data_IF_166712343551
#
_entry.id   IF_166712343551
#
_cell.length_a   1.000
_cell.length_b   1.000
_cell.length_c   1.000
_cell.angle_alpha   90.00
_cell.angle_beta   90.00
_cell.angle_gamma   90.00
#
_symmetry.space_group_name_H-M   'P 1'
#
loop_
_entity.id
_entity.type
_entity.pdbx_description
1 polymer ?
#
# COMPACT_ATOMS: atom_id res chain seq x y z
N UNK A 1 -12.11 -10.00 -22.57
CA UNK A 1 -11.06 -9.08 -22.55
C UNK A 1 -10.32 -8.81 -21.49
N UNK A 2 -11.19 -7.64 -21.06
CA UNK A 2 -11.24 -7.33 -19.13
C UNK A 2 -11.22 -8.08 -18.29
N UNK A 3 -11.55 -8.97 -18.32
CA UNK A 3 -11.54 -10.13 -17.07
C UNK A 3 -10.12 -10.64 -17.46
N UNK A 4 -9.36 -11.23 -18.83
CA UNK A 4 -8.57 -11.51 -18.68
C UNK A 4 -7.20 -10.67 -18.10
N UNK A 5 -6.84 -9.28 -18.64
CA UNK A 5 -6.09 -7.99 -18.10
C UNK A 5 -6.40 -8.17 -16.97
N UNK A 6 -7.65 -7.50 -15.92
CA UNK A 6 -7.79 -8.21 -14.43
C UNK A 6 -6.89 -9.26 -13.58
N UNK A 7 -7.34 -10.28 -14.35
CA UNK A 7 -6.76 -11.11 -13.19
C UNK A 7 -5.22 -11.63 -13.70
N UNK A 8 -4.57 -10.61 -15.02
CA UNK A 8 -3.39 -11.03 -15.02
C UNK A 8 -2.01 -10.25 -14.17
N UNK A 9 -3.79 -8.79 -13.95
CA UNK A 9 -3.08 -7.29 -12.70
C UNK A 9 -2.87 -8.02 -11.17
N UNK A 10 -4.31 -8.87 -10.99
CA UNK A 10 -4.55 -9.38 -9.83
C UNK A 10 -3.59 -10.16 -9.24
N UNK A 11 -3.28 -11.05 -10.62
CA UNK A 11 -2.17 -12.18 -10.03
C UNK A 11 -0.89 -11.44 -9.82
N UNK A 12 -0.46 -10.47 -10.60
CA UNK A 12 1.16 -9.51 -10.25
C UNK A 12 0.95 -9.16 -9.24
N UNK A 13 -0.08 -8.35 -8.89
CA UNK A 13 0.07 -7.57 -7.41
C UNK A 13 -0.08 -8.69 -6.47
N UNK A 14 -1.19 -9.42 -6.35
CA UNK A 14 -0.75 -10.85 -5.32
C UNK A 14 0.34 -11.52 -5.03
N UNK A 15 1.34 -11.62 -6.75
CA UNK A 15 2.55 -12.40 -6.41
C UNK A 15 3.46 -12.16 -5.65
N UNK A 16 3.49 -10.10 -5.76
CA UNK A 16 4.52 -9.50 -5.13
C UNK A 16 4.88 -9.35 -3.92
N UNK A 17 3.81 -9.71 -2.78
CA UNK A 17 3.61 -9.78 -1.73
C UNK A 17 4.44 -11.49 -1.02
N UNK A 18 4.60 -12.30 -1.74
CA UNK A 18 5.13 -13.42 -1.42
C UNK A 18 6.31 -13.45 -1.88
N UNK A 19 7.28 -12.53 -2.97
CA UNK A 19 8.08 -12.61 -3.25
C UNK A 19 9.24 -12.32 -2.29
N UNK A 20 10.05 -12.64 -2.05
CA UNK A 20 11.31 -12.80 -1.06
C UNK A 20 11.92 -11.33 -0.71
N UNK A 21 11.85 -10.41 0.18
CA UNK A 21 12.01 -9.52 0.55
C UNK A 21 13.56 -9.10 0.25
N UNK A 22 13.97 -7.76 -0.29
CA UNK A 22 15.21 -7.42 -0.56
C UNK A 22 16.10 -7.17 0.62
N UNK A 23 17.50 -8.30 0.84
CA UNK A 23 18.05 -7.87 1.94
C UNK A 23 19.10 -6.80 1.79
N UNK A 24 19.19 -5.88 2.83
CA UNK A 24 19.89 -4.43 3.37
C UNK A 24 21.40 -5.31 3.65
N UNK A 25 22.50 -3.69 3.57
CA UNK A 25 23.65 -4.43 4.02
C UNK A 25 24.10 -5.09 5.40
N UNK A 26 22.72 -4.52 6.27
CA UNK A 26 22.87 -5.34 7.80
C UNK A 26 22.51 -6.44 7.63
N UNK A 27 21.66 -7.11 6.63
CA UNK A 27 20.78 -8.37 6.67
C UNK A 27 19.21 -7.88 6.77
N UNK A 28 18.96 -6.33 6.98
CA UNK A 28 17.99 -6.25 7.57
C UNK A 28 16.70 -6.63 6.22
N UNK A 29 15.25 -6.79 5.91
CA UNK A 29 14.75 -7.01 5.38
C UNK A 29 14.33 -5.57 4.63
N UNK A 30 14.55 -5.83 3.73
CA UNK A 30 14.07 -4.26 2.91
C UNK A 30 12.35 -4.16 2.90
N UNK A 31 11.00 -3.47 2.80
CA UNK A 31 10.27 -4.15 2.36
C UNK A 31 9.60 -2.34 1.65
N UNK A 32 9.12 -3.27 -0.02
CA UNK A 32 9.17 -1.81 -0.30
C UNK A 32 7.73 -1.80 -1.27
N UNK A 33 6.99 -0.81 -1.83
CA UNK A 33 5.58 -0.89 -2.26
C UNK A 33 6.42 -0.92 -3.65
N UNK A 34 4.94 -1.82 -4.49
CA UNK A 34 6.04 -1.89 -6.59
C UNK A 34 5.51 -0.85 -6.57
N UNK A 35 6.60 -0.37 -7.62
CA UNK A 35 6.41 0.92 -8.99
C UNK A 35 4.81 0.95 -9.97
N UNK A 36 4.09 0.01 -9.43
CA UNK A 36 3.04 0.11 -10.03
C UNK A 36 1.99 1.17 -9.60
N UNK A 37 2.11 0.98 -8.20
CA UNK A 37 1.39 1.73 -7.07
C UNK A 37 1.68 3.67 -7.82
N UNK A 38 3.12 3.58 -7.58
CA UNK A 38 3.54 5.15 -8.16
C UNK A 38 2.94 5.15 -9.77
N UNK A 39 3.01 4.61 -10.61
CA UNK A 39 2.57 4.66 -12.03
C UNK A 39 1.11 5.17 -12.13
N UNK A 40 0.32 4.03 -11.14
CA UNK A 40 -1.59 4.58 -11.43
C UNK A 40 -1.43 5.90 -10.74
N UNK A 41 -0.58 6.24 -9.63
CA UNK A 41 -1.06 7.04 -8.91
C UNK A 41 -0.82 8.74 -10.34
N UNK A 42 0.81 8.17 -11.05
CA UNK A 42 0.92 9.18 -12.34
C UNK A 42 0.10 9.49 -13.50
N UNK A 43 -0.52 8.50 -13.83
CA UNK A 43 -1.61 8.42 -14.38
C UNK A 43 -2.74 8.70 -13.95
N UNK A 44 -3.49 8.77 -12.93
CA UNK A 44 -4.34 9.49 -12.30
C UNK A 44 -3.87 11.13 -12.07
N UNK A 45 -3.02 11.46 -11.90
CA UNK A 45 -2.95 13.14 -12.10
C UNK A 45 -2.86 13.55 -13.34
N UNK A 46 -1.87 13.08 -14.70
CA UNK A 46 -1.94 13.32 -16.16
C UNK A 46 -3.56 13.35 -16.77
N UNK A 47 -4.25 12.34 -16.62
CA UNK A 47 -5.63 12.53 -17.21
C UNK A 47 -6.31 13.27 -16.30
N UNK A 48 -6.47 13.36 -14.44
CA UNK A 48 -7.16 14.34 -13.73
C UNK A 48 -6.38 16.18 -14.78
N UNK A 49 -5.55 16.01 -14.93
CA UNK A 49 -5.08 16.86 -15.92
C UNK A 49 -5.77 17.55 -16.93
N UNK A 50 -5.38 16.78 -17.94
CA UNK A 50 -5.99 16.82 -19.17
C UNK A 50 -7.52 16.65 -18.84
N UNK A 51 -8.26 16.23 -17.98
CA UNK A 51 -9.89 16.85 -17.68
C UNK A 51 -9.80 17.85 -17.20
N UNK A 52 -8.83 18.63 -16.42
CA UNK A 52 -9.18 19.87 -16.03
C UNK A 52 -8.40 20.93 -17.18
N UNK A 53 -7.77 20.51 -18.03
CA UNK A 53 -7.69 21.17 -18.92
C UNK A 53 -8.69 21.32 -20.12
N UNK A 54 -9.69 20.38 -20.69
CA UNK A 54 -11.17 20.43 -21.17
C UNK A 54 -11.89 21.55 -20.21
N UNK A 55 -11.95 21.58 -18.94
CA UNK A 55 -12.79 21.70 -18.11
C UNK A 55 -12.17 23.17 -18.13
N UNK A 56 -11.34 24.13 -18.37
CA UNK A 56 -10.81 25.44 -18.49
C UNK A 56 -11.19 26.03 -19.82
N UNK A 57 -10.98 25.16 -20.81
CA UNK A 57 -10.44 25.52 -22.36
C UNK A 57 -12.12 25.54 -23.22
N UNK A 58 -13.03 24.44 -23.19
CA UNK A 58 -13.92 24.00 -23.17
C UNK A 58 -15.53 24.75 -22.38
N UNK A 59 -16.15 25.60 -22.83
CA UNK A 59 -17.27 25.79 -22.43
C UNK A 59 -18.64 24.34 -22.11
N UNK A 60 -17.67 23.23 -21.57
CA UNK A 60 -18.52 22.03 -21.35
C UNK A 60 -20.10 21.98 -20.83
N UNK A 61 -20.16 23.25 -19.96
CA UNK A 61 -21.22 23.48 -18.99
C UNK A 61 -22.33 25.03 -19.19
N UNK A 62 -23.14 24.54 -19.69
CA UNK A 62 -24.16 25.73 -19.88
C UNK A 62 -24.34 26.50 -18.48
N UNK A 63 -24.22 25.72 -17.50
CA UNK A 63 -24.46 26.76 -15.97
C UNK A 63 -23.13 27.08 -15.37
N UNK A 64 -23.65 28.22 -14.55
CA UNK A 64 -22.40 29.10 -14.27
C UNK A 64 -21.91 28.71 -12.86
N UNK A 65 -22.38 27.72 -12.22
CA UNK A 65 -22.69 27.33 -10.80
C UNK A 65 -22.10 25.93 -11.13
N UNK A 66 -21.90 25.08 -11.73
CA UNK A 66 -22.05 23.29 -12.29
C UNK A 66 -20.63 23.62 -12.59
N UNK A 67 -19.51 24.67 -13.48
CA UNK A 67 -18.58 24.30 -13.65
C UNK A 67 -17.48 24.80 -12.84
N UNK A 68 -17.76 25.46 -11.72
CA UNK A 68 -16.73 25.33 -10.54
C UNK A 68 -17.05 24.54 -9.33
N UNK A 69 -17.75 23.58 -9.28
CA UNK A 69 -17.84 22.62 -8.58
C UNK A 69 -17.60 21.11 -9.33
N UNK A 70 -17.32 20.96 -10.55
CA UNK A 70 -16.85 19.98 -11.62
C UNK A 70 -15.45 20.23 -11.36
N UNK A 71 -14.70 21.55 -11.31
CA UNK A 71 -13.00 21.99 -11.58
C UNK A 71 -12.43 21.73 -9.83
N UNK A 72 -13.18 22.27 -9.23
CA UNK A 72 -12.95 21.94 -7.84
C UNK A 72 -13.08 20.59 -7.31
N UNK A 73 -13.91 19.60 -8.01
CA UNK A 73 -13.86 18.00 -7.26
C UNK A 73 -12.73 17.59 -7.96
N UNK A 74 -12.37 17.74 -9.83
CA UNK A 74 -11.62 17.58 -10.66
C UNK A 74 -9.95 17.65 -9.89
N UNK A 75 -9.43 19.01 -8.77
CA UNK A 75 -8.69 19.31 -8.49
C UNK A 75 -8.44 18.89 -6.97
N UNK A 76 -9.10 18.38 -6.66
CA UNK A 76 -9.61 17.65 -5.10
C UNK A 76 -8.74 15.79 -5.61
N UNK A 77 -9.46 15.35 -6.66
CA UNK A 77 -8.83 14.07 -7.28
C UNK A 77 -7.26 14.44 -7.35
N UNK A 78 -7.02 15.27 -8.12
CA UNK A 78 -5.44 15.43 -8.53
C UNK A 78 -4.75 15.18 -6.88
N UNK A 79 -4.91 16.31 -6.60
CA UNK A 79 -4.51 16.74 -5.04
C UNK A 79 -4.31 15.18 -4.36
N UNK A 80 -5.46 14.40 -3.99
CA UNK A 80 -5.55 13.20 -3.55
C UNK A 80 -4.56 12.06 -4.23
N UNK A 81 -4.34 12.43 -5.40
CA UNK A 81 -3.44 11.43 -6.45
C UNK A 81 -1.88 11.50 -5.60
N UNK A 82 -2.04 13.13 -5.95
CA UNK A 82 -0.17 13.67 -5.61
C UNK A 82 -0.11 12.83 -4.28
N UNK A 83 -0.37 13.19 -3.37
CA UNK A 83 -0.25 13.10 -1.94
C UNK A 83 -0.22 11.69 -1.57
N UNK A 84 -1.30 10.42 -2.50
CA UNK A 84 -1.06 9.24 -2.81
C UNK A 84 0.71 8.55 -3.23
N UNK A 85 1.03 9.72 -4.11
CA UNK A 85 1.93 9.33 -5.22
C UNK A 85 3.08 9.64 -3.82
N UNK A 86 3.37 10.58 -3.33
CA UNK A 86 4.35 11.25 -2.13
C UNK A 86 4.52 10.16 -1.65
N UNK A 87 2.98 9.33 -0.64
CA UNK A 87 3.42 8.60 0.40
C UNK A 87 3.84 7.29 -0.20
N UNK A 88 3.43 7.18 -1.50
CA UNK A 88 4.48 5.81 -2.02
C UNK A 88 6.13 5.94 -2.18
N UNK A 89 6.12 6.81 -2.79
CA UNK A 89 7.95 7.36 -2.88
C UNK A 89 8.66 7.49 -1.78
N UNK A 90 7.85 7.96 -0.76
CA UNK A 90 8.43 7.93 0.83
C UNK A 90 8.28 6.90 1.39
N UNK A 91 7.26 5.82 1.49
CA UNK A 91 7.25 4.40 2.09
C UNK A 91 8.49 3.53 1.81
N UNK A 92 9.41 3.34 3.01
CA UNK A 92 10.33 2.60 3.10
C UNK A 92 10.35 1.70 4.50
N UNK A 93 10.15 0.70 4.74
CA UNK A 93 9.54 -0.25 5.79
C UNK A 93 11.20 -1.27 6.32
N UNK A 94 11.57 -1.36 7.17
CA UNK A 94 13.12 -2.58 7.49
C UNK A 94 12.49 -3.15 8.55
N UNK A 95 13.25 -4.24 8.71
CA UNK A 95 12.52 -5.12 9.64
C UNK A 95 14.02 -5.85 9.99
N UNK A 96 14.04 -5.86 11.22
CA UNK A 96 15.76 -6.73 11.67
C UNK A 96 15.01 -7.74 12.56
N UNK A 97 16.13 -8.17 13.17
CA UNK A 97 15.73 -9.49 14.16
C UNK A 97 15.13 -8.93 15.33
N UNK A 98 14.93 -7.35 15.75
CA UNK A 98 14.75 -7.35 16.83
C UNK A 98 13.76 -5.99 16.85
N UNK A 99 13.61 -5.09 15.70
CA UNK A 99 13.02 -4.05 15.56
C UNK A 99 12.35 -4.02 14.48
N UNK A 100 11.14 -3.15 13.88
CA UNK A 100 10.42 -2.76 12.45
C UNK A 100 10.41 -1.49 12.74
N UNK A 101 11.15 -1.08 11.75
CA UNK A 101 11.09 0.58 10.97
C UNK A 101 10.44 0.58 9.82
N UNK A 102 9.22 1.47 10.38
CA UNK A 102 8.70 1.90 9.09
C UNK A 102 8.81 4.07 8.96
N UNK A 103 9.60 4.01 7.67
CA UNK A 103 9.53 5.47 7.12
C UNK A 103 8.06 6.07 6.36
N UNK A 104 7.90 7.02 7.14
CA UNK A 104 6.89 8.16 6.28
C UNK A 104 7.68 9.38 5.59
N UNK A 105 6.48 10.05 4.83
CA UNK A 105 6.93 11.30 4.70
C UNK A 105 6.84 11.99 5.35
N UNK A 106 6.24 11.86 6.62
CA UNK A 106 6.10 12.57 8.01
C UNK A 106 6.99 12.46 8.94
N UNK A 107 7.57 11.41 9.03
CA UNK A 107 8.52 10.87 9.76
C UNK A 107 8.83 9.14 9.84
N UNK A 108 9.76 9.01 10.73
CA UNK A 108 10.57 7.39 10.78
C UNK A 108 9.33 7.03 12.43
N UNK A 109 9.18 5.92 12.07
CA UNK A 109 8.34 5.13 13.58
C UNK A 109 9.22 3.86 13.65
N UNK A 110 9.71 3.92 14.62
CA UNK A 110 10.26 2.49 14.87
C UNK A 110 9.58 1.50 16.13
N UNK A 111 9.45 0.77 16.36
CA UNK A 111 8.80 -0.32 17.42
C UNK A 111 9.42 -1.48 17.51
N UNK A 112 9.90 -2.03 18.61
CA UNK A 112 10.50 -3.21 18.61
C UNK A 112 9.22 -3.92 19.44
N UNK A 113 9.80 -5.88 18.98
CA UNK A 113 9.15 -6.61 18.76
C UNK A 113 8.52 -7.13 20.20
N UNK A 114 9.20 -6.72 21.38
CA UNK A 114 8.55 -7.12 22.63
C UNK A 114 8.03 -5.97 23.16
N UNK A 115 7.41 -4.89 22.73
CA UNK A 115 6.32 -4.06 22.85
C UNK A 115 5.12 -4.14 21.68
N UNK A 116 5.14 -4.84 20.95
CA UNK A 116 4.26 -4.99 19.90
C UNK A 116 2.80 -6.19 21.29
N UNK A 117 1.92 -5.79 20.81
CA UNK A 117 0.49 -6.50 21.46
C UNK A 117 0.03 -7.31 20.76
N UNK A 118 -0.56 -7.21 19.28
CA UNK A 118 -0.99 -7.91 18.04
C UNK A 118 -0.65 -7.10 16.59
N UNK A 119 -0.76 -7.89 15.77
CA UNK A 119 -1.08 -7.94 14.56
C UNK A 119 -2.14 -7.81 13.74
N UNK A 120 -2.63 -6.80 13.35
CA UNK A 120 -3.99 -6.98 12.21
C UNK A 120 -3.99 -6.62 10.71
N UNK A 121 -4.94 -6.92 10.23
CA UNK A 121 -5.13 -6.73 8.88
C UNK A 121 -6.31 -5.49 8.77
N UNK A 122 -6.16 -4.70 7.92
CA UNK A 122 -7.19 -3.83 7.34
C UNK A 122 -7.39 -3.42 5.62
N UNK A 123 -8.36 -3.50 5.15
CA UNK A 123 -8.73 -3.15 3.86
C UNK A 123 -8.33 -1.95 3.20
N UNK A 124 -8.56 -0.93 4.02
CA UNK A 124 -8.25 0.70 3.76
C UNK A 124 -7.13 0.91 2.68
N UNK A 125 -7.09 1.45 2.05
CA UNK A 125 -6.07 1.74 0.82
C UNK A 125 -5.08 0.77 0.36
N UNK A 126 -5.94 -0.24 -0.42
CA UNK A 126 -5.70 -1.27 -0.74
C UNK A 126 -5.41 -2.35 -0.22
N UNK A 127 -4.97 -2.64 0.89
CA UNK A 127 -4.76 -3.37 2.09
C UNK A 127 -3.67 -3.05 3.29
N UNK A 128 -3.33 -3.39 4.32
CA UNK A 128 -2.35 -3.24 5.14
C UNK A 128 -2.76 -4.09 6.30
N UNK A 129 -1.38 -4.48 6.50
CA UNK A 129 -0.90 -5.63 8.31
C UNK A 129 -1.02 -3.90 9.18
N UNK A 130 -1.22 -3.83 10.21
CA UNK A 130 -1.33 -2.99 11.48
C UNK A 130 -0.70 -3.62 12.47
N UNK A 131 0.69 -2.87 12.92
CA UNK A 131 1.25 -3.64 13.83
C UNK A 131 1.02 -2.63 14.82
N UNK A 132 0.36 -3.19 16.31
CA UNK A 132 -0.33 -2.76 17.37
C UNK A 132 0.60 -2.79 18.18
N UNK A 133 1.18 -1.68 18.57
CA UNK A 133 2.06 -1.91 19.93
C UNK A 133 1.92 -0.60 21.42
N UNK A 134 1.85 -0.89 22.58
CA UNK A 134 1.78 -0.03 23.38
C UNK A 134 2.61 1.16 23.14
N UNK A 135 3.20 1.61 22.16
CA UNK A 135 4.03 2.84 21.81
C UNK A 135 3.42 3.21 20.54
N UNK A 136 2.27 2.46 20.26
CA UNK A 136 1.42 3.37 19.03
C UNK A 136 1.28 1.76 18.03
N UNK A 137 1.57 2.58 16.67
CA UNK A 137 0.91 1.66 15.47
C UNK A 137 1.48 1.63 14.71
N UNK A 138 2.48 0.84 13.76
CA UNK A 138 2.94 1.01 12.63
C UNK A 138 2.12 0.10 11.05
N UNK A 139 2.20 0.92 9.98
CA UNK A 139 1.26 0.46 8.90
C UNK A 139 1.98 -0.32 7.90
N UNK A 140 2.29 -1.28 7.46
CA UNK A 140 2.93 -2.09 6.58
C UNK A 140 1.65 -2.45 5.14
N UNK A 141 1.64 -2.16 4.36
CA UNK A 141 1.21 -2.10 3.29
C UNK A 141 1.20 -3.62 2.78
N UNK A 142 0.26 -4.81 2.29
CA UNK A 142 0.03 -6.27 2.12
C UNK A 142 0.43 -6.39 1.28
N UNK A 143 0.57 -5.35 0.02
CA UNK A 143 0.99 -5.33 -1.47
C UNK A 143 2.48 -4.83 -1.38
N UNK A 144 3.07 -4.69 -0.37
CA UNK A 144 4.77 -4.82 -0.40
C UNK A 144 5.41 -5.81 -0.48
N UNK A 145 6.43 -5.56 -1.30
CA UNK A 145 7.42 -6.61 -1.77
C UNK A 145 7.82 -7.16 -0.63
N UNK A 146 8.12 -8.47 -0.50
CA UNK A 146 8.21 -9.53 1.05
C UNK A 146 7.35 -9.32 2.44
N UNK A 147 6.24 -8.85 2.15
CA UNK A 147 5.64 -8.53 3.23
C UNK A 147 5.07 -10.04 3.67
N UNK A 148 4.55 -10.95 3.04
CA UNK A 148 4.40 -11.81 3.74
C UNK A 148 5.92 -12.60 4.22
N UNK A 149 7.03 -12.45 4.09
CA UNK A 149 8.35 -12.88 4.98
C UNK A 149 8.40 -12.52 5.60
N UNK A 150 7.79 -10.60 6.15
CA UNK A 150 8.34 -10.25 7.27
C UNK A 150 7.27 -10.55 8.33
N UNK A 151 5.93 -10.58 8.01
CA UNK A 151 4.60 -11.73 8.88
C UNK A 151 4.60 -12.95 9.56
N UNK A 152 5.30 -13.82 8.52
CA UNK A 152 5.89 -15.03 8.71
C UNK A 152 7.18 -15.07 9.73
N UNK A 153 7.99 -13.66 9.68
CA UNK A 153 9.56 -13.55 11.13
C UNK A 153 8.59 -13.00 11.84
N UNK A 154 7.38 -11.76 11.92
CA UNK A 154 6.99 -11.06 13.34
C UNK A 154 6.03 -12.38 13.64
N UNK A 155 5.77 -13.34 13.15
CA UNK A 155 4.54 -14.38 13.91
C UNK A 155 5.77 -15.31 14.82
N UNK A 156 6.94 -15.63 14.02
CA UNK A 156 7.74 -16.13 14.80
C UNK A 156 8.45 -15.86 15.86
N UNK A 157 8.78 -14.79 16.13
CA UNK A 157 9.17 -13.74 17.22
C UNK A 157 8.28 -13.63 18.70
N UNK A 158 7.08 -13.42 17.80
CA UNK A 158 5.75 -12.49 19.10
C UNK A 158 5.02 -13.92 19.48
N UNK A 159 5.02 -15.16 18.64
CA UNK A 159 3.90 -16.51 18.80
C UNK A 159 3.00 -16.32 17.58
N UNK A 160 2.37 -17.07 17.48
CA UNK A 160 1.44 -17.31 16.40
C UNK A 160 -0.33 -16.72 17.18
N UNK A 161 -0.43 -16.76 18.52
CA UNK A 161 -1.66 -16.40 18.72
C UNK A 161 -1.81 -14.82 18.56
N UNK A 162 -0.47 -14.05 18.46
CA UNK A 162 -0.83 -12.50 18.29
C UNK A 162 -0.99 -12.11 16.48
N UNK A 163 -0.79 -13.17 16.36
CA UNK A 163 -0.25 -12.77 14.41
C UNK A 163 -1.41 -14.01 13.38
N UNK A 164 -2.70 -14.65 14.43
CA UNK A 164 -3.67 -15.29 13.88
C UNK A 164 -4.43 -14.56 12.60
N UNK A 165 -5.07 -13.26 12.87
CA UNK A 165 -5.76 -12.58 12.29
C UNK A 165 -4.89 -12.72 10.54
N UNK A 166 -3.54 -11.89 10.56
CA UNK A 166 -2.42 -11.74 9.28
C UNK A 166 -2.51 -13.18 8.89
N UNK A 167 -1.99 -14.09 9.69
CA UNK A 167 -2.04 -15.34 8.84
C UNK A 167 -2.89 -15.76 7.92
N UNK A 168 -3.87 -15.66 8.74
CA UNK A 168 -5.51 -15.79 8.29
C UNK A 168 -5.58 -15.07 6.53
N UNK A 169 -4.89 -13.90 6.75
CA UNK A 169 -5.22 -12.91 5.86
C UNK A 169 -4.24 -13.57 4.12
N UNK A 170 -2.63 -13.62 4.91
CA UNK A 170 -2.18 -14.46 3.76
C UNK A 170 -2.40 -15.91 3.39
N UNK A 171 -2.96 -16.57 3.94
CA UNK A 171 -3.60 -17.55 3.57
C UNK A 171 -4.75 -17.48 2.37
N UNK A 172 -5.76 -16.70 2.98
CA UNK A 172 -6.67 -16.40 1.87
C UNK A 172 -6.10 -15.72 0.77
N UNK A 173 -5.12 -15.22 0.69
CA UNK A 173 -4.35 -14.54 -0.22
C UNK A 173 -3.65 -15.75 -1.35
N UNK A 174 -3.33 -16.62 -0.93
CA UNK A 174 -2.54 -17.61 -1.13
C UNK A 174 -3.43 -18.87 -1.94
N UNK A 175 -4.20 -18.70 -1.41
CA UNK A 175 -5.82 -19.70 -1.76
C UNK A 175 -5.91 -19.13 -3.39
N UNK A 176 -6.46 -17.43 -3.18
CA UNK A 176 -6.76 -16.36 -4.54
C UNK A 176 -5.81 -16.43 -5.34
N UNK A 177 -4.49 -16.76 -4.98
CA UNK A 177 -3.12 -17.16 -6.20
C UNK A 177 -3.20 -17.91 -7.08
N UNK A 178 -3.20 -19.29 -6.25
CA UNK A 178 -3.72 -20.25 -6.87
C UNK A 178 -5.05 -20.58 -7.44
N UNK A 179 -6.02 -19.59 -7.46
CA UNK A 179 -7.57 -19.82 -8.04
C UNK A 179 -7.08 -18.94 -8.83
N UNK A 180 -5.97 -17.93 -9.52
CA UNK A 180 -5.58 -17.31 -10.43
C UNK A 180 -4.64 -18.01 -11.59
N UNK A 181 -3.73 -18.75 -10.55
CA UNK A 181 -2.42 -19.60 -11.82
C UNK A 181 -2.89 -20.59 -13.09
#
# INVERSE_FOLDING_TARGET
MYLFLGRLLGRKLLRTTFLPAKRGLAGEMILRRPGFWSLMCIIGCLAGGVLLYFLFTENIFDQPGEEVIYRNAVMGIILLFLFMWLECLSYKASATDSFVAVRHWYGTKTIHYHNITSVEHTRFFGGQFVVLSNQGVVRVPDGAVGSAEFIQHLCKELGEEHCVNALKVLEEKKTQLQQLS
#
